data_IF_053183917533
#
_entry.id   IF_053183917533
#
_cell.length_a   1.000
_cell.length_b   1.000
_cell.length_c   1.000
_cell.angle_alpha   90.00
_cell.angle_beta   90.00
_cell.angle_gamma   90.00
#
_symmetry.space_group_name_H-M   'P 1'
#
loop_
_entity.id
_entity.type
_entity.pdbx_description
1 polymer ?
#
# COMPACT_ATOMS: atom_id res chain seq x y z
N UNK A 1 4.31 4.22 -8.10
CA UNK A 1 4.12 3.78 -6.47
C UNK A 1 2.69 4.40 -6.64
N UNK A 2 1.15 4.46 -6.83
CA UNK A 2 0.61 5.26 -5.84
C UNK A 2 -0.05 4.63 -4.68
N UNK A 3 0.83 4.98 -4.15
CA UNK A 3 -0.67 4.72 -2.27
C UNK A 3 -2.22 4.74 -2.19
N UNK A 4 -2.49 4.23 -1.82
CA UNK A 4 -4.18 4.52 -1.46
C UNK A 4 -4.68 5.47 -0.42
N UNK A 5 -5.15 5.84 -0.47
CA UNK A 5 -5.94 7.02 0.37
C UNK A 5 -5.45 6.35 1.73
N UNK A 6 -6.13 5.04 2.04
CA UNK A 6 -5.72 4.35 3.56
C UNK A 6 -3.96 4.12 3.92
N UNK A 7 -3.53 4.16 3.01
CA UNK A 7 -2.17 3.84 3.28
C UNK A 7 -1.22 5.24 3.29
N UNK A 8 -1.78 6.06 2.91
CA UNK A 8 -1.42 7.56 3.07
C UNK A 8 -1.63 8.32 4.65
N UNK A 9 -2.77 8.13 4.55
CA UNK A 9 -3.54 8.04 5.66
C UNK A 9 -2.51 7.53 7.15
N UNK A 10 -2.37 6.00 7.04
CA UNK A 10 -1.41 5.00 8.24
C UNK A 10 -0.58 5.96 7.71
N UNK A 11 0.44 5.78 6.97
CA UNK A 11 1.90 6.28 7.18
C UNK A 11 1.63 7.67 8.04
N UNK A 12 1.00 8.77 7.48
CA UNK A 12 0.58 9.85 8.09
C UNK A 12 0.41 9.84 9.51
N UNK A 13 0.00 9.35 10.18
CA UNK A 13 -0.06 8.26 11.82
C UNK A 13 1.00 7.93 12.51
N UNK A 14 1.25 7.36 11.78
CA UNK A 14 2.55 6.73 12.43
C UNK A 14 3.90 7.58 12.38
N UNK A 15 4.06 8.32 11.53
CA UNK A 15 5.13 9.39 11.08
C UNK A 15 4.99 10.88 11.93
N UNK A 16 3.37 10.98 12.98
CA UNK A 16 3.39 11.63 13.80
C UNK A 16 3.62 11.23 15.23
N UNK A 17 3.87 9.99 15.46
CA UNK A 17 4.83 9.45 16.43
C UNK A 17 6.14 9.37 16.70
N UNK A 18 6.48 10.74 17.21
CA UNK A 18 7.65 11.19 17.08
C UNK A 18 8.95 10.16 18.35
N UNK A 19 8.70 8.98 18.24
CA UNK A 19 9.31 8.52 19.05
C UNK A 19 11.01 8.38 17.97
N UNK A 20 12.00 8.65 18.83
CA UNK A 20 13.26 8.57 18.16
C UNK A 20 13.22 7.02 17.87
N UNK A 21 13.66 6.61 16.78
CA UNK A 21 13.93 5.42 15.81
C UNK A 21 15.69 5.54 16.33
N UNK A 22 15.81 4.40 17.02
CA UNK A 22 17.21 4.32 16.75
C UNK A 22 18.01 3.68 15.84
N UNK A 23 19.05 3.55 15.21
CA UNK A 23 19.82 3.07 14.39
C UNK A 23 19.87 1.64 14.02
N UNK A 24 20.23 1.23 15.55
CA UNK A 24 20.21 -0.20 15.67
C UNK A 24 18.97 -1.14 15.59
N UNK A 25 17.74 -0.46 15.31
CA UNK A 25 16.84 -1.34 14.94
C UNK A 25 16.37 -1.73 13.30
N UNK A 26 17.56 -1.23 12.63
CA UNK A 26 17.22 -1.50 11.43
C UNK A 26 18.41 -2.36 10.70
N UNK A 27 17.85 -2.75 10.09
CA UNK A 27 18.81 -4.41 9.21
C UNK A 27 19.59 -3.38 8.12
N UNK A 28 20.78 -4.17 7.75
CA UNK A 28 21.97 -3.36 6.89
C UNK A 28 21.24 -2.77 5.64
N UNK A 29 20.11 -3.90 5.22
CA UNK A 29 19.66 -2.95 3.82
C UNK A 29 18.88 -2.38 4.46
N UNK A 30 17.98 -1.74 5.55
CA UNK A 30 17.39 -0.87 5.64
C UNK A 30 18.00 0.58 6.20
N UNK A 31 19.01 0.05 6.60
CA UNK A 31 20.24 1.51 6.80
C UNK A 31 21.25 1.94 4.98
N UNK A 32 21.09 1.00 4.05
CA UNK A 32 21.08 1.59 3.05
C UNK A 32 20.08 2.29 2.25
N UNK A 33 18.81 1.46 2.71
CA UNK A 33 17.19 2.54 2.15
C UNK A 33 17.32 4.27 2.90
N UNK A 34 18.15 3.94 4.16
CA UNK A 34 17.75 5.04 4.67
C UNK A 34 18.95 6.43 4.55
N UNK A 35 20.09 5.81 3.78
CA UNK A 35 20.90 6.55 2.80
C UNK A 35 20.69 7.22 1.63
N UNK A 36 19.91 6.54 1.29
CA UNK A 36 18.42 6.56 -0.51
C UNK A 36 17.89 7.62 -0.19
N UNK A 37 17.12 7.70 0.87
CA UNK A 37 16.04 8.02 1.02
C UNK A 37 16.46 9.56 1.96
N UNK A 38 17.34 9.89 2.34
CA UNK A 38 18.19 10.94 2.98
C UNK A 38 18.95 11.90 1.40
N UNK A 39 19.73 11.10 0.89
CA UNK A 39 19.80 11.59 -0.34
C UNK A 39 19.29 12.26 -1.15
N UNK A 40 18.15 11.67 -1.52
CA UNK A 40 16.95 12.60 -2.17
C UNK A 40 16.12 13.46 -1.62
N UNK A 41 15.98 13.20 -0.19
CA UNK A 41 15.49 14.05 0.95
C UNK A 41 16.49 15.39 0.50
N UNK A 42 17.70 15.52 0.80
CA UNK A 42 18.93 16.57 0.23
C UNK A 42 18.83 17.09 -1.12
N UNK A 43 18.43 16.44 -2.30
CA UNK A 43 18.37 16.72 -3.77
C UNK A 43 16.77 17.71 -3.73
N UNK A 44 16.05 17.35 -2.92
CA UNK A 44 14.26 17.69 -2.86
C UNK A 44 14.70 19.32 -2.38
N UNK A 45 15.26 19.07 -1.04
CA UNK A 45 15.49 20.32 -0.38
C UNK A 45 16.74 21.12 -1.17
N UNK A 46 17.47 20.98 -1.77
CA UNK A 46 18.40 21.36 -3.16
C UNK A 46 17.43 22.16 -4.10
N UNK A 47 16.88 21.18 -5.00
CA UNK A 47 15.60 22.02 -5.27
C UNK A 47 14.52 23.22 -5.49
N UNK A 48 14.21 22.94 -3.77
CA UNK A 48 13.48 23.54 -3.62
C UNK A 48 13.54 25.52 -3.32
N UNK A 49 15.18 24.76 -2.53
CA UNK A 49 15.44 26.05 -1.53
C UNK A 49 16.63 26.88 -2.52
N UNK A 50 17.17 26.16 -3.48
CA UNK A 50 18.68 26.55 -4.37
C UNK A 50 19.67 26.60 -3.78
N UNK A 51 19.83 25.95 -1.87
CA UNK A 51 20.81 26.03 -1.33
C UNK A 51 20.92 24.64 -0.90
N UNK A 52 22.18 24.36 -0.40
CA UNK A 52 22.88 22.90 0.23
C UNK A 52 21.85 23.41 2.08
N UNK A 53 21.88 21.71 1.80
CA UNK A 53 21.23 21.94 3.47
C UNK A 53 22.16 22.19 4.45
N UNK A 54 21.69 23.22 5.36
CA UNK A 54 22.61 23.58 6.88
C UNK A 54 22.81 22.65 7.39
N UNK A 55 23.77 22.50 8.43
CA UNK A 55 23.80 21.15 9.51
C UNK A 55 22.93 20.93 10.72
N UNK A 56 22.41 22.16 10.80
CA UNK A 56 20.71 21.61 11.28
C UNK A 56 19.82 20.90 10.43
N UNK A 57 19.60 21.41 9.57
CA UNK A 57 18.77 20.94 8.34
C UNK A 57 19.01 19.56 8.39
N UNK A 58 20.64 19.10 7.77
CA UNK A 58 20.57 17.51 7.47
C UNK A 58 20.62 16.76 8.74
N UNK A 59 20.61 16.92 10.08
CA UNK A 59 19.90 16.57 11.00
C UNK A 59 18.02 16.07 11.08
N UNK A 60 17.69 17.23 10.46
CA UNK A 60 16.26 16.70 10.57
C UNK A 60 15.65 15.61 9.51
N UNK A 61 16.58 16.06 8.58
CA UNK A 61 16.13 15.06 6.71
C UNK A 61 16.77 13.60 7.30
N UNK A 62 18.15 13.64 8.12
CA UNK A 62 17.96 12.15 8.61
C UNK A 62 17.26 11.21 9.51
N UNK A 63 16.91 12.27 10.38
CA UNK A 63 15.95 11.55 11.16
C UNK A 63 14.24 11.48 10.64
N UNK A 64 13.91 12.12 9.20
CA UNK A 64 12.46 12.33 8.70
C UNK A 64 13.44 10.78 7.96
N UNK A 65 14.51 10.28 7.15
CA UNK A 65 14.82 9.11 6.56
C UNK A 65 14.63 8.09 7.40
N UNK A 66 15.06 8.29 8.57
CA UNK A 66 14.73 6.62 9.48
C UNK A 66 13.16 6.60 9.78
N UNK A 67 12.55 8.21 9.86
CA UNK A 67 11.07 7.68 9.84
C UNK A 67 10.08 7.05 8.78
N UNK A 68 11.00 7.71 8.13
CA UNK A 68 10.20 7.49 6.46
C UNK A 68 10.13 5.35 6.12
N UNK A 69 11.64 5.27 6.58
CA UNK A 69 12.25 3.78 6.20
C UNK A 69 11.41 2.71 7.38
N UNK A 70 11.06 3.70 8.89
CA UNK A 70 10.16 2.78 9.81
C UNK A 70 9.03 2.32 9.59
N UNK A 71 8.07 3.29 8.85
CA UNK A 71 6.90 3.86 8.40
C UNK A 71 6.83 2.89 7.32
N UNK A 72 7.39 2.54 6.34
CA UNK A 72 7.80 1.94 5.38
C UNK A 72 7.46 0.21 5.65
N UNK A 73 8.55 -0.40 6.71
CA UNK A 73 8.54 -1.49 7.42
C UNK A 73 7.41 -1.85 8.03
N UNK A 74 6.69 -0.84 8.82
CA UNK A 74 5.64 -1.19 9.64
C UNK A 74 4.49 -1.71 8.63
N UNK A 75 4.56 -0.67 7.60
CA UNK A 75 3.41 -0.69 6.29
C UNK A 75 3.43 -2.02 5.88
N UNK A 76 4.59 -2.81 5.43
CA UNK A 76 4.92 -3.76 4.57
C UNK A 76 4.83 -5.10 5.81
N UNK A 77 4.50 -4.86 7.52
CA UNK A 77 4.07 -5.87 7.96
C UNK A 77 2.95 -6.40 8.57
N UNK A 78 2.08 -4.76 8.66
CA UNK A 78 0.31 -4.57 8.52
C UNK A 78 0.21 -5.20 7.04
N UNK A 79 0.68 -4.90 5.77
CA UNK A 79 0.34 -5.77 4.36
C UNK A 79 0.14 -6.97 4.44
N UNK A 80 1.26 -7.59 4.75
CA UNK A 80 2.10 -9.03 5.05
C UNK A 80 0.80 -10.09 6.20
N UNK A 81 0.44 -9.39 7.39
CA UNK A 81 -0.71 -9.39 8.18
C UNK A 81 -2.10 -9.40 7.67
N UNK A 82 -2.02 -9.04 7.12
CA UNK A 82 -3.39 -8.41 6.13
C UNK A 82 -3.55 -9.45 4.81
N UNK A 83 -2.01 -9.76 4.69
CA UNK A 83 -2.26 -11.12 3.90
C UNK A 83 -2.45 -12.52 4.09
N UNK A 84 -1.95 -12.74 5.08
CA UNK A 84 -1.96 -13.57 5.81
C UNK A 84 -3.30 -14.06 6.62
N UNK A 85 -3.95 -12.77 7.19
CA UNK A 85 -5.29 -12.56 7.75
C UNK A 85 -6.14 -13.09 6.78
N UNK A 86 -6.19 -12.78 5.44
CA UNK A 86 -7.06 -13.24 4.19
C UNK A 86 -6.30 -14.48 3.93
N UNK A 87 -6.52 -15.58 4.73
CA UNK A 87 -6.40 -17.31 4.41
C UNK A 87 -7.38 -16.40 3.48
N UNK A 88 -7.49 -17.24 1.98
CA UNK A 88 -8.44 -17.98 0.83
C UNK A 88 -9.60 -18.57 1.40
N UNK A 89 -10.70 -17.65 1.72
CA UNK A 89 -12.28 -18.18 2.29
C UNK A 89 -12.22 -19.19 1.38
N UNK A 90 -12.24 -20.55 2.13
CA UNK A 90 -12.16 -21.76 1.27
C UNK A 90 -13.53 -21.87 0.30
N UNK A 91 -13.35 -21.75 -0.80
CA UNK A 91 -14.78 -20.94 -1.34
C UNK A 91 -15.45 -22.38 -1.39
N UNK A 92 -16.42 -22.20 -0.50
CA UNK A 92 -17.50 -23.28 -0.80
C UNK A 92 -17.82 -23.34 -2.36
N UNK A 93 -17.66 -24.33 -2.26
CA UNK A 93 -18.48 -25.21 -4.13
C UNK A 93 -19.71 -24.93 -3.87
N UNK A 94 -20.12 -23.88 -5.10
CA UNK A 94 -21.38 -23.17 -5.57
C UNK A 94 -22.17 -24.37 -5.48
N UNK A 95 -23.35 -24.47 -4.73
CA UNK A 95 -24.28 -25.62 -4.50
C UNK A 95 -25.10 -25.16 -6.10
N UNK A 96 -24.98 -26.94 -6.20
CA UNK A 96 -25.30 -27.01 -7.60
C UNK A 96 -27.00 -26.44 -7.50
N UNK A 97 -27.08 -25.59 -8.20
CA UNK A 97 -28.60 -25.46 -8.14
C UNK A 97 -30.04 -26.67 -8.69
N UNK A 98 -29.99 -26.95 -7.82
CA UNK A 98 -31.45 -27.75 -7.62
C UNK A 98 -32.02 -27.61 -9.06
N UNK A 99 -31.90 -28.77 -9.89
CA UNK A 99 -33.41 -28.75 -11.05
C UNK A 99 -34.57 -28.03 -11.12
N UNK A 100 -34.87 -27.81 -9.67
CA UNK A 100 -36.46 -27.11 -9.67
C UNK A 100 -36.18 -25.47 -10.42
N UNK A 101 -34.77 -25.30 -9.81
CA UNK A 101 -34.30 -23.68 -10.46
C UNK A 101 -34.29 -23.03 -11.64
N UNK A 102 -33.84 -24.40 -12.82
CA UNK A 102 -33.63 -24.41 -14.22
C UNK A 102 -35.31 -24.10 -14.53
N UNK A 103 -36.06 -23.08 -14.54
CA UNK A 103 -37.33 -23.33 -15.30
C UNK A 103 -37.50 -23.67 -16.93
N UNK A 104 -38.38 -24.47 -17.15
CA UNK A 104 -38.14 -25.05 -18.63
C UNK A 104 -38.00 -23.86 -19.69
N UNK A 105 -36.20 -24.54 -20.25
CA UNK A 105 -35.87 -23.29 -21.26
C UNK A 105 -37.18 -23.13 -22.37
N UNK A 106 -37.67 -21.95 -22.56
CA UNK A 106 -38.85 -21.83 -23.88
C UNK A 106 -37.92 -21.91 -25.13
N UNK A 107 -37.79 -22.49 -25.66
CA UNK A 107 -37.40 -22.15 -27.24
C UNK A 107 -38.31 -21.20 -28.12
N UNK A 108 -39.53 -20.81 -27.42
CA UNK A 108 -40.51 -19.88 -28.62
C UNK A 108 -39.95 -18.06 -28.25
N UNK A 109 -39.60 -18.02 -27.09
CA UNK A 109 -39.32 -16.54 -26.81
C UNK A 109 -38.12 -16.11 -27.32
N UNK A 110 -36.82 -16.62 -27.80
CA UNK A 110 -36.18 -17.01 -28.75
C UNK A 110 -36.49 -16.23 -30.14
N UNK A 111 -37.70 -16.75 -31.02
CA UNK A 111 -38.04 -16.42 -31.74
C UNK A 111 -38.82 -14.70 -32.01
N UNK A 112 -38.96 -14.36 -30.96
CA UNK A 112 -39.57 -12.86 -31.47
C UNK A 112 -38.90 -11.59 -31.16
N UNK A 113 -37.45 -11.98 -31.55
CA UNK A 113 -36.60 -10.97 -31.42
C UNK A 113 -36.19 -10.44 -32.58
N UNK A 114 -36.15 -10.97 -33.80
CA UNK A 114 -36.46 -11.22 -35.12
C UNK A 114 -36.94 -10.45 -36.40
N UNK A 115 -38.49 -10.24 -35.67
CA UNK A 115 -39.68 -9.41 -36.93
C UNK A 115 -38.99 -7.52 -36.61
N UNK A 116 -38.10 -7.54 -37.10
CA UNK A 116 -38.29 -5.62 -37.93
C UNK A 116 -39.60 -5.93 -38.91
N UNK A 117 -40.70 -5.05 -38.29
CA UNK A 117 -41.19 -4.18 -39.42
C UNK A 117 -41.37 -2.66 -39.73
#
# INVERSE_FOLDING_TARGET
MMYTAYELTTRKAIMNDKKMISIDQFSDEERLAVNEVLQNLMQKHRQRTGKEPDAKKEKELNSEARQQVMADKLLNEKLKAEKESKKPLRKKKPSSLTASEVGDFNWSASVAKGRRR
#
